data_IF_058660482814
#
_entry.id   IF_058660482814
#
_cell.length_a   1.000
_cell.length_b   1.000
_cell.length_c   1.000
_cell.angle_alpha   90.00
_cell.angle_beta   90.00
_cell.angle_gamma   90.00
#
_symmetry.space_group_name_H-M   'P 1'
#
loop_
_entity.id
_entity.type
_entity.pdbx_description
1 polymer ?
#
# COMPACT_ATOMS: atom_id res chain seq x y z
N UNK A 1 -77.14 23.67 14.75
CA UNK A 1 -76.33 22.19 15.61
C UNK A 1 -75.69 22.05 14.41
N UNK A 2 -74.71 22.36 13.81
CA UNK A 2 -73.80 22.47 13.13
C UNK A 2 -72.46 22.44 13.01
N UNK A 3 -72.73 24.22 13.14
CA UNK A 3 -71.85 25.01 13.20
C UNK A 3 -70.64 24.67 14.30
N UNK A 4 -70.59 24.19 15.43
CA UNK A 4 -70.00 23.55 16.29
C UNK A 4 -69.14 22.59 16.30
N UNK A 5 -69.04 21.75 15.25
CA UNK A 5 -68.29 20.13 15.09
C UNK A 5 -67.36 20.47 14.17
N UNK A 6 -67.02 21.64 13.74
CA UNK A 6 -66.15 22.09 12.06
C UNK A 6 -64.94 23.04 13.64
N UNK A 7 -65.37 23.64 13.91
CA UNK A 7 -64.47 24.19 15.03
C UNK A 7 -63.45 23.41 15.88
N UNK A 8 -63.93 23.07 16.40
CA UNK A 8 -63.68 21.39 17.39
C UNK A 8 -62.66 20.25 16.41
N UNK A 9 -63.08 20.25 15.33
CA UNK A 9 -62.17 19.35 14.35
C UNK A 9 -60.92 20.21 13.58
N UNK A 10 -60.86 21.49 13.64
CA UNK A 10 -60.12 22.46 13.43
C UNK A 10 -58.95 22.18 14.38
N UNK A 11 -59.40 22.31 15.50
CA UNK A 11 -58.53 22.72 17.01
C UNK A 11 -58.00 21.53 17.00
N UNK A 12 -58.86 19.94 16.95
CA UNK A 12 -58.16 19.17 17.58
C UNK A 12 -57.18 18.45 16.15
N UNK A 13 -57.53 18.67 14.94
CA UNK A 13 -55.47 18.63 14.08
C UNK A 13 -55.29 19.80 14.49
N UNK A 14 -55.36 21.13 14.72
CA UNK A 14 -53.95 21.88 15.16
C UNK A 14 -53.29 21.20 16.26
N UNK A 15 -53.85 20.89 17.73
CA UNK A 15 -53.65 20.27 18.04
C UNK A 15 -52.76 18.47 18.03
N UNK A 16 -53.40 18.41 17.41
CA UNK A 16 -52.21 16.16 16.50
C UNK A 16 -51.26 17.01 15.90
N UNK A 17 -51.34 18.08 15.11
CA UNK A 17 -49.76 18.40 14.25
C UNK A 17 -48.88 19.11 15.15
N UNK A 18 -49.46 20.42 16.29
CA UNK A 18 -48.65 20.70 17.43
C UNK A 18 -48.08 19.19 18.16
N UNK A 19 -48.48 18.40 18.67
CA UNK A 19 -47.85 17.61 19.56
C UNK A 19 -46.92 16.26 18.38
N UNK A 20 -47.57 16.07 16.88
CA UNK A 20 -46.39 15.25 16.34
C UNK A 20 -45.56 16.06 15.85
N UNK A 21 -45.52 17.43 15.79
CA UNK A 21 -43.98 18.38 15.27
C UNK A 21 -43.19 18.55 17.13
N UNK A 22 -43.79 17.99 17.93
CA UNK A 22 -42.85 18.46 19.62
C UNK A 22 -42.14 16.84 19.79
N UNK A 23 -43.36 15.93 19.44
CA UNK A 23 -42.55 14.45 19.05
C UNK A 23 -41.31 14.26 18.14
N UNK A 24 -41.94 14.56 16.80
CA UNK A 24 -40.22 14.75 16.16
C UNK A 24 -39.18 15.36 16.70
N UNK A 25 -39.42 16.91 17.05
CA UNK A 25 -38.60 17.83 17.63
C UNK A 25 -37.50 16.72 19.19
N UNK A 26 -38.71 16.37 19.62
CA UNK A 26 -37.56 15.22 20.71
C UNK A 26 -37.15 13.88 20.30
N UNK A 27 -37.67 13.77 19.37
CA UNK A 27 -36.87 12.18 18.40
C UNK A 27 -35.49 12.92 18.10
N UNK A 28 -35.48 14.26 17.13
CA UNK A 28 -34.53 14.64 16.91
C UNK A 28 -33.28 15.32 17.80
N UNK A 29 -33.80 15.60 18.94
CA UNK A 29 -33.01 15.97 20.32
C UNK A 29 -32.63 14.90 20.94
N UNK A 30 -33.16 14.04 21.05
CA UNK A 30 -32.86 12.46 21.86
C UNK A 30 -31.45 11.79 20.73
N UNK A 31 -31.88 11.87 19.53
CA UNK A 31 -30.78 11.45 18.35
C UNK A 31 -29.51 11.94 18.46
N UNK A 32 -29.75 13.20 18.65
CA UNK A 32 -28.19 14.15 18.40
C UNK A 32 -27.66 14.22 19.58
N UNK A 33 -28.28 13.89 21.47
CA UNK A 33 -27.89 13.46 22.49
C UNK A 33 -26.95 12.17 22.46
N UNK A 34 -27.32 11.01 21.64
CA UNK A 34 -26.62 9.70 21.45
C UNK A 34 -25.95 9.89 20.31
N UNK A 35 -26.20 10.46 19.65
CA UNK A 35 -24.64 11.21 18.23
C UNK A 35 -23.40 11.56 19.01
N UNK A 36 -23.60 12.48 20.23
CA UNK A 36 -22.60 13.37 20.87
C UNK A 36 -21.58 11.96 21.62
N UNK A 37 -23.15 11.39 22.62
CA UNK A 37 -22.25 10.06 23.64
C UNK A 37 -21.54 9.31 23.15
N UNK A 38 -22.04 8.74 21.44
CA UNK A 38 -21.40 7.81 20.24
C UNK A 38 -20.12 8.32 20.37
N UNK A 39 -19.69 9.81 19.68
CA UNK A 39 -18.81 10.39 19.13
C UNK A 39 -17.47 10.89 20.36
N UNK A 40 -18.27 10.77 21.33
CA UNK A 40 -17.09 10.94 22.87
C UNK A 40 -16.55 9.73 23.11
N UNK A 41 -17.55 8.58 22.93
CA UNK A 41 -17.08 6.89 23.04
C UNK A 41 -15.89 6.81 22.11
N UNK A 42 -16.22 7.04 20.64
CA UNK A 42 -15.35 6.84 19.34
C UNK A 42 -13.48 7.84 19.76
N UNK A 43 -13.89 8.70 20.31
CA UNK A 43 -13.03 10.04 20.76
C UNK A 43 -12.02 9.06 22.16
N UNK A 44 -12.70 8.51 23.13
CA UNK A 44 -12.37 7.65 24.52
C UNK A 44 -11.34 6.80 24.00
N UNK A 45 -12.06 6.04 22.85
CA UNK A 45 -11.62 4.19 22.27
C UNK A 45 -10.12 4.92 21.43
N UNK A 46 -9.84 6.48 20.66
CA UNK A 46 -8.47 6.81 20.19
C UNK A 46 -7.65 6.92 21.23
N UNK A 47 -8.39 7.57 22.24
CA UNK A 47 -7.29 8.34 23.50
C UNK A 47 -6.29 6.93 24.03
N UNK A 48 -7.25 5.95 24.08
CA UNK A 48 -6.89 4.75 24.87
C UNK A 48 -5.71 3.97 23.84
N UNK A 49 -6.33 3.95 22.93
CA UNK A 49 -4.86 3.36 21.43
C UNK A 49 -3.83 4.46 21.85
N UNK A 50 -3.81 5.75 21.39
CA UNK A 50 -2.91 6.90 21.82
C UNK A 50 -1.60 6.74 23.39
N UNK A 51 -2.37 6.22 24.26
CA UNK A 51 -1.73 5.99 25.73
C UNK A 51 -1.68 4.62 25.75
N UNK A 52 -1.77 3.82 25.03
CA UNK A 52 -1.25 2.77 24.93
C UNK A 52 -1.80 1.39 26.11
N UNK A 53 -3.27 1.79 26.16
CA UNK A 53 -4.13 1.01 27.05
C UNK A 53 -4.61 -0.27 26.64
N UNK A 54 -4.26 -1.15 26.72
CA UNK A 54 -5.00 -2.40 25.91
C UNK A 54 -6.02 -2.88 26.43
N UNK A 55 -6.19 -2.59 27.93
CA UNK A 55 -7.71 -2.98 29.25
C UNK A 55 -8.67 -2.13 28.69
N UNK A 56 -8.10 -0.49 28.72
CA UNK A 56 -9.24 0.40 28.11
C UNK A 56 -9.82 0.18 27.06
N UNK A 57 -9.01 -0.10 26.04
CA UNK A 57 -9.05 -0.57 24.69
C UNK A 57 -10.61 -1.41 24.41
N UNK A 58 -9.89 -2.52 25.32
CA UNK A 58 -10.58 -3.91 25.31
C UNK A 58 -12.22 -3.76 25.82
N UNK A 59 -11.97 -3.19 27.01
CA UNK A 59 -13.16 -2.79 27.76
C UNK A 59 -14.32 -1.96 26.71
N UNK A 60 -13.73 -0.73 25.82
CA UNK A 60 -14.43 0.17 25.28
C UNK A 60 -15.04 -0.65 24.27
N UNK A 61 -14.40 -1.82 23.75
CA UNK A 61 -14.76 -2.03 21.99
C UNK A 61 -15.56 -3.41 22.77
N UNK A 62 -15.66 -3.97 24.00
CA UNK A 62 -16.44 -4.83 24.20
C UNK A 62 -17.75 -4.84 24.33
N UNK A 63 -17.75 -4.13 25.63
CA UNK A 63 -18.82 -3.72 27.13
C UNK A 63 -19.81 -2.65 26.41
N UNK A 64 -18.68 -1.23 25.99
CA UNK A 64 -19.33 -0.10 25.52
C UNK A 64 -19.61 -0.23 24.28
N UNK A 65 -19.31 -1.12 23.49
CA UNK A 65 -19.60 -0.97 21.75
C UNK A 65 -18.90 0.24 21.01
N UNK A 66 -18.10 0.75 21.09
CA UNK A 66 -17.61 1.31 20.64
C UNK A 66 -16.89 1.54 19.33
N UNK A 67 -17.10 2.23 18.03
CA UNK A 67 -16.60 1.96 16.62
C UNK A 67 -15.70 1.50 16.21
N UNK A 68 -14.94 0.79 16.22
CA UNK A 68 -13.42 0.19 15.76
C UNK A 68 -13.42 0.66 14.22
N UNK A 69 -14.05 1.07 13.68
CA UNK A 69 -14.08 1.96 12.05
C UNK A 69 -13.73 3.35 12.46
N UNK A 70 -13.67 4.14 13.41
CA UNK A 70 -13.74 5.79 13.74
C UNK A 70 -12.68 6.09 13.25
N UNK A 71 -12.28 6.97 12.10
CA UNK A 71 -11.37 7.83 11.91
C UNK A 71 -11.50 9.20 11.93
N UNK A 72 -10.30 9.63 12.88
CA UNK A 72 -10.86 11.50 13.13
C UNK A 72 -9.88 12.31 12.47
N UNK A 73 -11.04 12.86 11.46
CA UNK A 73 -9.89 13.83 10.63
C UNK A 73 -10.11 15.35 11.72
N UNK A 74 -8.42 16.42 12.12
CA UNK A 74 -8.30 17.45 12.45
C UNK A 74 -8.12 18.07 11.54
N UNK A 75 -8.77 19.47 11.08
CA UNK A 75 -8.50 20.16 10.39
C UNK A 75 -7.29 21.32 10.93
N UNK A 76 -6.10 21.61 10.65
CA UNK A 76 -5.38 22.12 10.98
C UNK A 76 -5.37 24.26 10.28
N UNK A 77 -4.31 24.53 10.53
CA UNK A 77 -4.43 26.13 9.91
C UNK A 77 -4.14 26.00 8.27
N UNK A 78 -4.44 26.87 7.26
CA UNK A 78 -4.27 27.23 6.43
C UNK A 78 -4.42 26.15 5.10
N UNK A 79 -5.25 24.97 5.61
CA UNK A 79 -5.21 23.64 5.02
C UNK A 79 -4.76 22.38 5.19
N UNK A 80 -3.81 22.29 6.32
CA UNK A 80 -3.21 21.33 6.79
C UNK A 80 -4.41 20.74 7.62
N UNK A 81 -4.09 19.74 7.64
CA UNK A 81 -5.14 18.44 8.61
C UNK A 81 -3.92 17.15 8.71
N UNK A 82 -4.28 16.58 9.75
CA UNK A 82 -4.20 14.94 10.13
C UNK A 82 -5.67 14.50 9.97
N UNK A 83 -5.45 13.01 9.28
CA UNK A 83 -6.69 12.16 9.10
C UNK A 83 -5.69 10.29 9.78
N UNK A 84 -6.32 10.24 10.84
CA UNK A 84 -6.04 8.71 11.38
C UNK A 84 -7.32 7.69 12.27
N UNK A 85 -6.95 6.86 12.18
CA UNK A 85 -7.99 5.85 12.65
C UNK A 85 -7.37 5.22 13.68
N UNK A 86 -8.28 4.12 14.98
CA UNK A 86 -7.67 3.55 16.01
C UNK A 86 -6.38 2.76 15.32
N UNK A 87 -6.57 2.11 14.50
CA UNK A 87 -5.76 0.98 13.85
C UNK A 87 -4.23 1.25 13.17
N UNK A 88 -4.23 3.07 13.10
CA UNK A 88 -2.77 3.46 12.66
C UNK A 88 -2.52 3.93 13.82
N UNK A 89 -2.96 4.51 14.57
CA UNK A 89 -2.41 4.20 16.10
C UNK A 89 -1.50 3.59 16.96
N UNK A 90 -2.68 1.95 17.00
CA UNK A 90 -2.29 0.91 17.51
C UNK A 90 -0.71 -0.01 16.45
N UNK A 91 -0.92 0.88 15.21
CA UNK A 91 -0.04 -0.04 14.44
C UNK A 91 1.21 0.60 14.77
N UNK A 92 1.20 2.41 14.69
CA UNK A 92 2.62 3.19 14.64
C UNK A 92 2.70 3.70 16.20
N UNK A 93 2.11 3.32 17.12
CA UNK A 93 2.51 3.78 18.27
C UNK A 93 2.93 2.46 19.72
N UNK A 94 2.52 1.50 18.97
CA UNK A 94 2.68 0.45 20.12
C UNK A 94 4.24 -0.58 20.07
N UNK A 95 4.94 -0.47 20.96
CA UNK A 95 6.21 -0.64 21.21
C UNK A 95 5.87 -2.50 21.27
N UNK A 96 5.44 -3.25 22.19
CA UNK A 96 5.26 -4.61 22.29
C UNK A 96 4.84 -5.12 21.40
N UNK A 97 5.36 -5.78 19.99
CA UNK A 97 4.77 -6.51 18.93
C UNK A 97 3.56 -7.85 19.26
N UNK A 98 3.07 -8.77 20.55
CA UNK A 98 2.76 -9.18 20.97
C UNK A 98 1.12 -8.86 21.37
N UNK A 99 1.04 -7.47 22.08
CA UNK A 99 0.07 -6.61 22.59
C UNK A 99 -0.11 -6.02 21.63
N UNK A 100 0.21 -5.51 20.44
CA UNK A 100 0.51 -4.78 19.41
C UNK A 100 -0.73 -5.34 18.23
N UNK A 101 -0.36 -7.16 17.89
CA UNK A 101 -1.56 -8.23 17.23
C UNK A 101 -2.58 -8.07 18.08
N UNK A 102 -2.83 -8.74 19.56
CA UNK A 102 -3.55 -8.99 19.91
C UNK A 102 -4.53 -7.54 20.22
N UNK A 103 -4.59 -6.41 20.27
CA UNK A 103 -5.21 -5.42 19.99
C UNK A 103 -5.76 -5.31 18.30
N UNK A 104 -4.80 -5.52 17.18
CA UNK A 104 -4.77 -5.65 16.52
C UNK A 104 -6.26 -6.91 15.41
N UNK A 105 -5.67 -7.31 16.38
CA UNK A 105 -6.73 -8.30 15.89
C UNK A 105 -8.29 -8.63 16.36
N UNK A 106 -7.92 -8.13 17.94
CA UNK A 106 -9.11 -7.51 18.29
C UNK A 106 -10.16 -6.13 17.75
N UNK A 107 -9.60 -5.15 17.26
CA UNK A 107 -9.74 -4.17 15.76
C UNK A 107 -10.54 -5.12 15.05
N UNK A 108 -9.96 -5.58 14.22
CA UNK A 108 -9.85 -6.09 13.13
C UNK A 108 -11.18 -7.51 13.41
N UNK A 109 -11.67 -7.80 14.50
CA UNK A 109 -12.81 -8.49 14.99
C UNK A 109 -14.03 -8.31 14.99
N UNK A 110 -13.71 -7.06 15.60
CA UNK A 110 -14.84 -5.63 15.88
C UNK A 110 -15.25 -5.01 14.42
N UNK A 111 -14.61 -5.19 13.51
CA UNK A 111 -15.07 -4.62 12.43
C UNK A 111 -14.52 -3.10 11.36
N UNK A 112 -13.14 -3.10 12.12
CA UNK A 112 -12.31 -1.78 12.05
C UNK A 112 -11.52 -2.83 10.31
N UNK A 113 -11.89 -1.07 9.50
CA UNK A 113 -11.37 -0.89 8.22
C UNK A 113 -9.83 -1.03 8.28
N UNK A 114 -9.64 -2.51 7.55
CA UNK A 114 -8.04 -2.96 6.71
C UNK A 114 -7.52 -2.05 5.93
N UNK A 115 -8.33 -1.29 5.23
CA UNK A 115 -7.90 -0.38 4.30
C UNK A 115 -8.28 1.43 4.44
N UNK A 116 -8.37 1.37 5.68
CA UNK A 116 -8.34 2.76 6.38
C UNK A 116 -7.47 3.38 6.42
N UNK A 117 -7.72 4.74 5.55
CA UNK A 117 -6.60 6.09 5.76
C UNK A 117 -6.10 6.59 6.31
N UNK A 118 -5.03 7.03 6.13
CA UNK A 118 -4.07 7.62 7.35
C UNK A 118 -3.41 8.79 6.79
N UNK A 119 -3.62 10.00 6.83
CA UNK A 119 -2.84 10.83 6.34
C UNK A 119 -2.82 12.28 6.84
N UNK A 120 -1.66 12.93 6.26
CA UNK A 120 -1.29 13.91 6.73
C UNK A 120 -1.04 15.10 5.74
N UNK A 121 -1.61 16.40 5.49
CA UNK A 121 -0.54 17.82 4.99
C UNK A 121 -0.51 18.86 5.59
N UNK A 122 0.62 19.07 5.50
CA UNK A 122 0.96 20.86 6.21
C UNK A 122 0.41 21.46 5.55
N UNK A 123 0.17 23.20 5.88
CA UNK A 123 0.12 24.01 5.00
C UNK A 123 0.31 24.31 3.80
N UNK A 124 1.70 23.47 3.72
CA UNK A 124 2.21 24.11 2.02
C UNK A 124 1.57 23.19 0.78
N UNK A 125 0.66 22.39 1.16
CA UNK A 125 -0.11 21.10 0.46
C UNK A 125 1.25 20.11 0.55
N UNK A 126 2.08 20.06 0.85
CA UNK A 126 2.99 18.28 1.19
C UNK A 126 2.45 17.47 2.68
N UNK A 127 2.03 16.73 1.71
CA UNK A 127 1.04 15.46 2.42
C UNK A 127 1.71 13.97 2.43
N UNK A 128 1.66 13.02 2.99
CA UNK A 128 1.77 11.96 2.47
C UNK A 128 0.26 11.09 3.17
N UNK A 129 -0.30 10.46 2.29
CA UNK A 129 -1.22 9.27 2.93
C UNK A 129 -0.64 8.32 2.48
N UNK A 130 -1.32 7.21 3.42
CA UNK A 130 -1.80 5.66 3.22
C UNK A 130 -2.66 5.34 3.65
N UNK A 131 -2.84 3.70 3.56
CA UNK A 131 -3.64 2.92 4.25
C UNK A 131 -3.21 2.43 5.30
N UNK A 132 -3.76 1.54 6.19
CA UNK A 132 -3.26 0.61 7.34
C UNK A 132 -2.80 -0.67 6.80
N UNK A 133 -3.41 -0.69 5.59
CA UNK A 133 -2.58 -2.24 5.23
C UNK A 133 -1.14 -1.91 3.95
N UNK A 134 -0.88 -0.29 3.65
CA UNK A 134 0.40 -0.47 3.34
C UNK A 134 1.48 0.36 4.90
N UNK A 135 1.10 0.19 5.87
CA UNK A 135 1.57 0.77 7.21
C UNK A 135 2.28 -0.44 6.96
N UNK A 136 1.53 -1.64 7.56
CA UNK A 136 1.82 -2.95 7.74
C UNK A 136 2.71 -4.08 6.24
N UNK A 137 2.48 -3.55 5.39
CA UNK A 137 3.37 -3.78 4.57
C UNK A 137 5.07 -3.53 4.73
N UNK A 138 4.84 -1.84 5.10
CA UNK A 138 6.33 -1.63 5.38
C UNK A 138 6.76 -1.52 6.65
N UNK A 139 6.29 -2.38 7.49
CA UNK A 139 7.09 -3.15 8.68
C UNK A 139 7.29 -4.06 8.56
N UNK A 140 7.29 -5.11 7.56
CA UNK A 140 7.76 -6.65 6.98
C UNK A 140 7.42 -7.44 8.03
N UNK A 141 6.48 -7.81 8.71
CA UNK A 141 5.68 -8.46 9.43
C UNK A 141 4.78 -9.42 8.82
N UNK A 142 5.62 -10.36 8.36
CA UNK A 142 4.48 -11.54 7.68
C UNK A 142 3.76 -11.93 8.20
N UNK A 143 3.58 -12.13 10.08
CA UNK A 143 2.32 -12.95 10.71
C UNK A 143 1.19 -11.36 10.56
N UNK A 144 1.42 -10.59 10.78
CA UNK A 144 0.33 -9.16 10.41
C UNK A 144 0.05 -9.37 9.45
N UNK A 145 0.86 -8.97 8.34
CA UNK A 145 0.38 -9.32 6.69
C UNK A 145 -0.88 -10.19 6.37
N UNK A 146 -0.62 -11.47 7.11
CA UNK A 146 -1.45 -12.46 6.57
C UNK A 146 -3.13 -12.52 7.68
N UNK A 147 -2.69 -11.86 8.99
CA UNK A 147 -3.98 -10.94 9.43
C UNK A 147 -4.77 -10.41 8.63
N UNK A 148 -4.10 -9.33 8.21
CA UNK A 148 -4.87 -8.58 7.09
C UNK A 148 -5.35 -8.92 5.84
N UNK A 149 -4.79 -9.42 5.35
CA UNK A 149 -4.74 -10.36 3.98
C UNK A 149 -6.24 -11.58 4.34
N UNK A 150 -6.24 -12.04 5.59
CA UNK A 150 -7.42 -13.04 6.11
C UNK A 150 -8.80 -12.33 5.97
N UNK A 151 -8.60 -10.96 6.68
CA UNK A 151 -9.32 -9.75 7.06
C UNK A 151 -10.11 -9.16 5.54
N UNK A 152 -9.77 -9.57 4.25
CA UNK A 152 -10.16 -8.94 3.13
C UNK A 152 -9.15 -7.79 2.70
N UNK A 153 -7.75 -7.87 3.14
CA UNK A 153 -6.70 -6.44 2.79
C UNK A 153 -6.50 -6.87 1.16
N UNK A 154 -6.36 -5.99 -0.07
CA UNK A 154 -6.47 -6.05 -1.12
C UNK A 154 -4.95 -6.78 -1.13
N UNK A 155 -4.67 -7.77 -1.81
CA UNK A 155 -3.31 -8.06 -2.33
C UNK A 155 -2.31 -7.73 -3.14
N UNK A 156 -3.46 -6.63 -3.87
CA UNK A 156 -3.13 -5.84 -5.04
C UNK A 156 -2.81 -4.19 -4.94
N UNK A 157 -2.45 -3.86 -3.62
CA UNK A 157 -2.05 -2.48 -3.38
C UNK A 157 -0.86 -2.11 -3.69
N UNK A 158 -0.86 -0.96 -3.83
CA UNK A 158 0.03 -0.32 -4.55
C UNK A 158 0.77 0.95 -3.94
N UNK A 159 2.13 1.12 -3.37
CA UNK A 159 2.66 2.53 -2.52
C UNK A 159 2.11 3.63 -3.83
N UNK A 160 1.30 3.94 -4.12
CA UNK A 160 1.18 5.30 -5.09
C UNK A 160 1.89 6.39 -4.25
N UNK A 161 3.02 7.48 -4.72
CA UNK A 161 2.96 8.88 -5.01
C UNK A 161 2.72 9.79 -5.94
N UNK A 162 2.33 11.03 -5.27
CA UNK A 162 2.01 11.78 -6.45
C UNK A 162 3.26 13.25 -5.66
N UNK A 163 3.97 13.82 -6.95
CA UNK A 163 5.13 14.54 -6.31
C UNK A 163 4.70 15.85 -7.61
N UNK A 164 3.83 16.96 -6.94
CA UNK A 164 3.61 18.24 -7.54
C UNK A 164 4.02 19.37 -6.64
N UNK A 165 4.81 19.90 -7.53
CA UNK A 165 5.82 21.62 -7.21
C UNK A 165 5.64 22.29 -8.26
N UNK A 166 6.17 23.47 -8.61
CA UNK A 166 6.25 24.36 -9.49
C UNK A 166 7.19 23.79 -10.89
N UNK A 167 8.03 22.81 -10.37
CA UNK A 167 8.93 22.45 -11.45
C UNK A 167 9.09 21.12 -11.62
N UNK A 168 8.33 20.31 -10.86
CA UNK A 168 8.12 18.82 -11.27
C UNK A 168 7.09 18.74 -10.89
N UNK A 169 6.21 17.66 -12.08
CA UNK A 169 5.00 16.82 -11.78
C UNK A 169 5.46 15.42 -12.10
N UNK A 170 5.11 14.55 -10.81
CA UNK A 170 5.41 13.03 -10.83
C UNK A 170 4.56 12.13 -10.56
N UNK A 171 4.34 11.13 -11.09
CA UNK A 171 3.33 9.61 -10.55
C UNK A 171 3.94 8.69 -10.41
N UNK A 172 4.25 7.84 -9.43
CA UNK A 172 4.82 6.81 -9.42
C UNK A 172 3.48 5.35 -8.68
N UNK A 173 3.68 4.84 -9.00
CA UNK A 173 3.02 3.47 -8.52
C UNK A 173 3.66 2.33 -8.55
N UNK A 174 4.02 1.62 -7.31
CA UNK A 174 5.02 0.52 -7.05
C UNK A 174 3.75 -0.82 -6.28
N UNK A 175 3.16 -1.76 -7.24
CA UNK A 175 2.96 -2.69 -6.66
C UNK A 175 3.66 -3.45 -5.45
N UNK A 176 2.85 -4.14 -4.47
CA UNK A 176 3.68 -4.49 -3.42
C UNK A 176 4.39 -5.90 -3.63
N UNK A 177 4.07 -6.38 -4.29
CA UNK A 177 4.30 -7.56 -5.39
C UNK A 177 5.92 -7.29 -5.86
N UNK A 178 6.26 -6.18 -6.56
CA UNK A 178 6.97 -6.01 -7.00
C UNK A 178 7.71 -5.37 -6.35
N UNK A 179 7.58 -4.46 -5.03
CA UNK A 179 8.12 -4.15 -3.99
C UNK A 179 9.25 -5.23 -3.60
N UNK A 180 8.22 -6.20 -3.41
CA UNK A 180 8.93 -7.74 -2.98
C UNK A 180 9.87 -8.28 -3.23
N UNK A 181 10.02 -7.92 -4.71
CA UNK A 181 11.02 -8.15 -5.55
C UNK A 181 12.14 -7.60 -5.07
N UNK A 182 11.62 -6.65 -5.30
CA UNK A 182 12.83 -5.00 -5.14
C UNK A 182 13.75 -5.55 -4.48
N UNK A 183 13.19 -5.85 -3.08
CA UNK A 183 13.99 -6.39 -1.92
C UNK A 183 14.30 -7.23 -1.82
N UNK A 184 14.03 -8.22 -2.36
CA UNK A 184 14.42 -9.79 -2.69
C UNK A 184 13.90 -10.61 -0.92
N UNK A 185 12.71 -9.90 -0.59
CA UNK A 185 11.74 -10.71 -0.16
C UNK A 185 10.43 -11.47 -0.34
N UNK A 186 11.34 -13.28 0.06
CA UNK A 186 10.57 -14.29 -0.80
C UNK A 186 9.28 -14.45 0.02
N UNK A 187 9.35 -14.54 1.54
CA UNK A 187 8.32 -14.92 2.53
C UNK A 187 7.18 -14.03 2.21
N UNK A 188 7.40 -12.37 1.70
CA UNK A 188 6.44 -11.48 1.40
C UNK A 188 5.49 -11.57 -0.04
N UNK A 189 6.67 -12.31 -0.91
CA UNK A 189 6.14 -12.26 -2.17
C UNK A 189 5.40 -13.44 -2.42
N UNK A 190 5.61 -14.64 -1.35
CA UNK A 190 4.77 -16.28 -1.27
C UNK A 190 3.38 -15.67 -0.75
N UNK A 191 3.69 -14.91 0.61
CA UNK A 191 2.46 -14.82 0.91
C UNK A 191 1.14 -13.84 0.21
N UNK A 192 1.65 -13.09 -0.76
CA UNK A 192 1.06 -12.17 -1.71
C UNK A 192 0.74 -13.48 -2.81
N UNK A 193 1.35 -13.52 -3.54
CA UNK A 193 0.81 -14.79 -4.45
C UNK A 193 -0.28 -16.21 -4.19
N UNK A 194 0.07 -16.14 -2.46
CA UNK A 194 -1.14 -17.42 -2.24
C UNK A 194 -2.72 -16.84 -1.88
N UNK A 195 -2.21 -15.21 -1.68
CA UNK A 195 -3.77 -14.52 -1.87
C UNK A 195 -4.10 -13.84 -2.88
N UNK A 196 -3.80 -14.86 -4.10
CA UNK A 196 -4.15 -14.01 -5.80
C UNK A 196 -4.04 -12.96 -5.67
N UNK A 197 -2.45 -12.35 -5.57
CA UNK A 197 -1.92 -11.17 -5.97
C UNK A 197 -1.81 -11.15 -7.56
N UNK A 198 -1.91 -10.42 -8.51
CA UNK A 198 -2.00 -9.85 -9.51
C UNK A 198 -0.65 -9.72 -10.12
N UNK A 199 0.19 -10.83 -10.68
CA UNK A 199 1.55 -10.86 -11.50
C UNK A 199 1.78 -10.10 -12.52
N UNK A 200 0.72 -9.70 -12.74
CA UNK A 200 0.77 -8.77 -13.80
C UNK A 200 0.66 -6.99 -14.29
N UNK A 201 0.64 -6.68 -12.87
CA UNK A 201 0.27 -5.31 -12.35
C UNK A 201 2.16 -4.69 -12.86
N UNK A 202 1.66 -3.42 -13.48
CA UNK A 202 3.39 -2.66 -13.71
C UNK A 202 3.30 -1.78 -12.80
N UNK A 203 4.59 -1.99 -12.33
CA UNK A 203 5.28 -0.49 -11.62
C UNK A 203 5.73 0.53 -12.69
N UNK A 204 5.33 1.53 -12.23
CA UNK A 204 5.18 2.93 -13.04
C UNK A 204 6.27 4.10 -12.24
N UNK A 205 7.03 4.78 -12.62
CA UNK A 205 7.26 5.90 -12.04
C UNK A 205 7.50 7.13 -13.43
N UNK A 206 6.71 7.23 -13.66
CA UNK A 206 6.48 8.57 -14.52
C UNK A 206 7.23 10.29 -13.85
N UNK A 207 7.77 10.36 -13.98
CA UNK A 207 8.56 12.19 -13.74
C UNK A 207 8.59 12.90 -15.30
N UNK A 208 8.08 14.27 -14.67
CA UNK A 208 7.84 15.43 -16.19
C UNK A 208 8.54 16.77 -15.16
N UNK A 209 9.66 17.34 -16.04
CA UNK A 209 10.04 18.56 -15.70
C UNK A 209 10.07 19.96 -16.63
N UNK A 210 10.23 20.53 -16.27
CA UNK A 210 10.33 21.73 -16.96
C UNK A 210 11.55 21.64 -17.74
N UNK A 211 12.64 20.49 -17.59
CA UNK A 211 13.89 20.80 -18.73
C UNK A 211 13.49 19.27 -19.13
N UNK A 212 11.82 18.46 -19.87
CA UNK A 212 11.80 17.51 -20.07
C UNK A 212 11.17 16.11 -19.21
N UNK A 213 10.99 15.04 -20.30
CA UNK A 213 10.35 13.97 -19.47
C UNK A 213 11.80 12.97 -18.28
N UNK A 214 11.68 13.15 -17.20
CA UNK A 214 13.03 12.41 -16.40
C UNK A 214 12.71 10.93 -16.50
N UNK A 215 11.69 10.49 -15.93
CA UNK A 215 11.72 9.40 -15.43
C UNK A 215 10.27 8.89 -16.54
N UNK A 216 10.59 7.55 -17.13
CA UNK A 216 9.24 6.51 -17.71
C UNK A 216 9.34 5.42 -17.86
N UNK A 217 9.61 4.81 -16.70
CA UNK A 217 9.71 3.16 -15.79
C UNK A 217 8.17 2.77 -16.17
N UNK A 218 8.39 1.59 -16.82
CA UNK A 218 7.26 0.55 -17.08
C UNK A 218 7.64 -0.75 -16.82
N UNK A 219 7.81 -1.56 -15.67
CA UNK A 219 8.49 -2.48 -15.74
C UNK A 219 7.28 -3.24 -15.01
N UNK A 220 7.78 -5.28 -14.88
CA UNK A 220 6.71 -5.38 -14.47
C UNK A 220 7.47 -6.08 -13.50
N UNK A 221 6.74 -7.43 -12.56
CA UNK A 221 7.41 -8.06 -11.43
C UNK A 221 8.53 -9.00 -11.81
N UNK A 222 8.49 -9.43 -12.49
CA UNK A 222 8.94 -10.70 -13.86
C UNK A 222 10.19 -10.00 -14.12
N UNK A 223 10.27 -8.65 -15.03
CA UNK A 223 11.37 -8.36 -15.76
C UNK A 223 12.24 -7.59 -14.54
N UNK A 224 12.00 -7.43 -13.67
CA UNK A 224 12.78 -6.97 -12.55
C UNK A 224 13.18 -8.34 -11.95
N UNK A 225 12.67 -9.45 -11.69
CA UNK A 225 13.17 -10.46 -11.16
C UNK A 225 14.43 -10.86 -12.12
N UNK A 226 13.97 -10.77 -13.27
CA UNK A 226 14.98 -12.11 -14.45
C UNK A 226 16.23 -10.82 -14.56
N UNK A 227 16.10 -9.47 -14.62
CA UNK A 227 17.38 -8.21 -14.26
C UNK A 227 17.98 -8.70 -13.03
N UNK A 228 17.54 -8.60 -11.90
CA UNK A 228 18.58 -9.06 -10.91
C UNK A 228 19.00 -10.54 -11.04
N UNK A 229 18.12 -11.18 -11.45
CA UNK A 229 19.13 -12.32 -11.38
C UNK A 229 20.54 -12.66 -12.51
N UNK A 230 20.20 -11.81 -13.77
CA UNK A 230 20.93 -11.78 -14.69
C UNK A 230 21.97 -11.04 -14.42
N UNK A 231 21.95 -9.57 -13.30
CA UNK A 231 23.16 -9.23 -12.61
C UNK A 231 23.88 -9.97 -11.36
N UNK A 232 23.23 -10.79 -10.93
CA UNK A 232 23.85 -11.87 -9.83
C UNK A 232 24.62 -12.77 -10.41
N UNK A 233 23.84 -13.54 -11.73
CA UNK A 233 25.05 -14.49 -12.30
C UNK A 233 25.69 -13.70 -13.11
N UNK A 234 26.22 -12.75 -13.79
CA UNK A 234 27.28 -11.61 -14.08
C UNK A 234 28.38 -11.89 -13.15
N UNK A 235 28.03 -10.73 -11.68
CA UNK A 235 28.75 -10.89 -10.73
C UNK A 235 29.75 -12.00 -10.05
N UNK A 236 28.81 -13.52 -10.37
CA UNK A 236 29.47 -15.12 -10.25
C UNK A 236 30.22 -15.21 -11.11
N UNK A 237 30.05 -14.73 -12.45
CA UNK A 237 31.33 -15.09 -13.49
C UNK A 237 32.24 -14.38 -13.21
N UNK A 238 32.12 -13.06 -12.85
CA UNK A 238 33.56 -12.18 -12.97
C UNK A 238 34.29 -12.39 -11.89
N UNK A 239 33.85 -12.87 -10.28
CA UNK A 239 34.60 -13.34 -9.58
C UNK A 239 35.43 -14.83 -8.79
N UNK A 240 34.80 -15.21 -10.48
CA UNK A 240 34.99 -17.06 -10.75
C UNK A 240 36.50 -16.90 -11.42
N UNK A 241 35.93 -15.85 -12.78
CA UNK A 241 37.21 -15.44 -13.51
C UNK A 241 38.42 -14.78 -12.37
N UNK A 242 38.43 -13.89 -12.01
CA UNK A 242 39.31 -12.73 -10.78
C UNK A 242 40.05 -14.07 -10.02
N UNK A 243 39.16 -15.55 -9.37
CA UNK A 243 39.98 -16.82 -8.81
C UNK A 243 41.03 -16.84 -9.81
N UNK A 244 40.74 -17.13 -11.43
CA UNK A 244 41.99 -17.82 -11.96
C UNK A 244 43.06 -16.84 -12.69
N UNK A 245 43.10 -16.00 -11.91
CA UNK A 245 44.06 -14.94 -12.26
C UNK A 245 45.09 -14.40 -10.92
N UNK A 246 45.04 -14.65 -10.00
CA UNK A 246 46.04 -14.37 -8.88
C UNK A 246 46.96 -15.56 -8.21
N UNK A 247 47.97 -15.82 -8.26
CA UNK A 247 48.97 -16.66 -7.59
C UNK A 247 48.95 -15.41 -6.35
N UNK A 248 49.57 -16.22 -5.50
CA UNK A 248 50.35 -15.97 -3.94
C UNK A 248 49.32 -14.48 -3.12
N UNK A 249 48.84 -14.98 -2.10
CA UNK A 249 48.40 -14.23 -1.02
C UNK A 249 47.16 -14.77 0.14
N UNK A 250 47.83 -14.34 1.52
CA UNK A 250 46.87 -15.12 2.01
C UNK A 250 45.75 -15.01 2.56
N UNK A 251 44.71 -14.61 2.16
CA UNK A 251 43.15 -14.15 2.56
C UNK A 251 41.63 -14.65 2.57
N UNK A 252 42.25 -15.37 3.55
CA UNK A 252 41.08 -16.72 3.13
C UNK A 252 39.70 -16.65 4.49
N UNK A 253 39.65 -15.45 4.69
CA UNK A 253 38.62 -15.39 5.59
C UNK A 253 37.29 -14.32 5.64
N UNK A 254 37.84 -13.64 4.54
CA UNK A 254 36.27 -12.63 3.68
C UNK A 254 35.67 -13.08 2.91
N UNK A 255 35.68 -14.22 1.95
CA UNK A 255 35.34 -14.51 0.65
C UNK A 255 33.77 -15.88 1.12
N UNK A 256 34.18 -16.01 1.70
CA UNK A 256 32.69 -17.27 2.41
C UNK A 256 31.55 -17.00 3.15
N UNK A 257 31.31 -15.54 3.42
CA UNK A 257 30.56 -14.62 3.36
C UNK A 257 29.84 -14.12 2.32
N UNK A 258 30.74 -13.52 1.21
CA UNK A 258 30.00 -13.06 0.00
C UNK A 258 29.54 -14.39 -0.85
N UNK A 259 30.00 -15.62 -1.00
CA UNK A 259 29.57 -16.60 -2.19
C UNK A 259 28.43 -16.96 -1.68
N UNK A 260 28.39 -17.52 0.49
CA UNK A 260 26.71 -17.72 0.74
C UNK A 260 25.78 -17.19 0.18
N UNK A 261 25.83 -15.56 0.52
CA UNK A 261 25.30 -14.66 0.36
C UNK A 261 24.54 -14.28 -1.49
N UNK A 262 25.61 -14.67 -2.11
CA UNK A 262 25.60 -14.47 -2.92
C UNK A 262 24.64 -16.15 -3.77
N UNK A 263 24.72 -16.91 -3.52
CA UNK A 263 24.01 -17.92 -3.96
C UNK A 263 22.92 -18.30 -3.39
N UNK A 264 23.05 -17.41 -1.76
CA UNK A 264 21.23 -17.83 -1.51
C UNK A 264 20.39 -16.63 -2.03
N UNK A 265 20.85 -15.50 -2.96
CA UNK A 265 20.25 -14.60 -3.65
C UNK A 265 20.08 -14.94 -5.23
N UNK A 266 20.95 -15.53 -5.55
CA UNK A 266 20.58 -16.66 -7.11
C UNK A 266 19.29 -17.60 -6.25
N UNK A 267 19.36 -18.35 -5.93
CA UNK A 267 17.63 -19.47 -5.40
C UNK A 267 17.03 -18.34 -5.00
N UNK A 268 16.58 -17.62 -4.36
CA UNK A 268 16.04 -16.58 -4.11
C UNK A 268 15.06 -15.90 -5.30
N UNK A 269 16.15 -15.55 -6.02
CA UNK A 269 15.35 -15.28 -7.25
C UNK A 269 14.91 -15.90 -8.25
N UNK A 270 15.73 -16.96 -8.35
CA UNK A 270 15.06 -17.98 -9.26
C UNK A 270 13.51 -18.54 -9.15
N UNK A 271 13.30 -18.92 -7.92
CA UNK A 271 12.67 -19.17 -7.16
C UNK A 271 11.48 -18.49 -7.36
N UNK A 272 11.34 -17.03 -7.13
CA UNK A 272 10.62 -15.92 -7.44
C UNK A 272 10.29 -16.13 -8.90
N UNK A 273 11.19 -16.19 -9.53
CA UNK A 273 10.54 -16.02 -11.46
C UNK A 273 9.79 -17.42 -11.36
N UNK A 274 10.23 -18.57 -10.67
CA UNK A 274 9.76 -19.87 -10.98
C UNK A 274 7.84 -19.89 -10.69
N UNK A 275 7.85 -19.43 -9.43
CA UNK A 275 6.06 -18.67 -8.90
C UNK A 275 5.68 -17.97 -9.65
N UNK A 276 6.46 -16.52 -10.24
CA UNK A 276 5.92 -16.08 -11.28
C UNK A 276 5.52 -16.79 -12.47
N UNK A 277 5.77 -17.31 -12.65
CA UNK A 277 5.36 -18.64 -13.97
C UNK A 277 4.71 -19.07 -13.71
N UNK A 278 4.59 -19.83 -12.18
CA UNK A 278 3.34 -20.83 -11.70
C UNK A 278 2.10 -20.10 -11.83
N UNK A 279 1.99 -18.69 -11.39
CA UNK A 279 0.80 -17.82 -11.32
C UNK A 279 0.43 -17.14 -12.40
N UNK A 280 1.18 -17.58 -13.87
CA UNK A 280 0.23 -17.13 -15.07
C UNK A 280 1.02 -15.64 -14.97
N UNK A 281 2.20 -15.24 -14.79
CA UNK A 281 3.03 -14.03 -15.57
C UNK A 281 2.60 -14.21 -16.87
N UNK A 282 2.24 -13.18 -17.29
CA UNK A 282 2.35 -12.94 -18.75
C UNK A 282 3.73 -12.31 -19.45
N UNK A 283 4.54 -13.65 -20.11
CA UNK A 283 5.98 -13.43 -20.09
C UNK A 283 5.94 -12.94 -21.37
N UNK A 284 4.73 -12.70 -22.18
CA UNK A 284 4.68 -11.39 -23.32
C UNK A 284 4.12 -9.67 -23.17
N UNK A 285 3.85 -9.88 -21.78
CA UNK A 285 3.58 -8.21 -21.74
C UNK A 285 5.38 -7.58 -21.47
N UNK A 286 5.51 -6.75 -22.20
CA UNK A 286 6.61 -6.17 -22.45
C UNK A 286 6.59 -4.54 -21.49
N UNK A 287 7.30 -4.88 -20.61
CA UNK A 287 7.65 -3.53 -19.36
C UNK A 287 8.50 -2.60 -20.33
N UNK A 288 8.44 -1.58 -20.93
CA UNK A 288 9.20 -0.65 -21.69
C UNK A 288 9.91 0.37 -20.49
N UNK A 289 11.32 0.13 -20.58
CA UNK A 289 12.02 1.19 -19.87
C UNK A 289 12.36 2.01 -20.30
N UNK A 290 11.90 3.50 -21.19
CA UNK A 290 11.91 4.13 -21.47
C UNK A 290 12.93 5.45 -20.57
N UNK A 291 14.44 4.69 -20.95
CA UNK A 291 15.50 5.96 -20.42
C UNK A 291 15.06 7.39 -21.63
N UNK A 292 14.55 8.40 -21.74
CA UNK A 292 14.31 9.06 -22.62
C UNK A 292 16.00 10.23 -22.64
N UNK A 293 17.41 9.56 -22.44
CA UNK A 293 18.35 10.54 -22.97
C UNK A 293 18.04 11.59 -23.61
N UNK A 294 18.21 12.87 -23.05
CA UNK A 294 17.74 14.27 -23.99
C UNK A 294 18.74 14.08 -25.31
N UNK A 295 18.87 13.27 -26.38
CA UNK A 295 19.56 13.93 -27.15
C UNK A 295 18.77 15.06 -28.22
N UNK A 296 19.53 16.06 -28.17
CA UNK A 296 18.72 17.26 -28.99
C UNK A 296 17.86 17.32 -30.25
N UNK A 297 18.38 15.76 -30.93
CA UNK A 297 17.97 15.63 -32.70
C UNK A 297 17.19 14.26 -32.74
N UNK A 298 16.10 14.54 -32.08
CA UNK A 298 14.53 13.77 -32.15
C UNK A 298 13.73 14.93 -32.78
N UNK A 299 12.85 14.48 -34.19
CA UNK A 299 12.02 15.28 -34.43
C UNK A 299 10.65 15.25 -33.42
N UNK A 300 9.80 16.19 -33.34
CA UNK A 300 8.78 16.03 -32.20
C UNK A 300 7.37 15.77 -32.69
N UNK A 301 7.60 14.88 -34.16
CA UNK A 301 6.23 14.09 -34.25
C UNK A 301 6.62 12.72 -35.04
N UNK A 302 6.13 12.03 -34.08
CA UNK A 302 5.94 10.68 -34.45
C UNK A 302 4.93 9.88 -33.82
N UNK A 303 3.81 9.60 -34.92
CA UNK A 303 2.76 8.97 -34.64
C UNK A 303 2.81 7.65 -33.51
N UNK A 304 1.93 7.71 -32.68
CA UNK A 304 1.61 6.47 -31.73
C UNK A 304 2.26 5.06 -32.64
N UNK A 305 2.15 5.08 -33.37
CA UNK A 305 2.35 3.56 -34.12
C UNK A 305 4.01 3.25 -34.77
N UNK A 306 4.55 4.31 -34.40
CA UNK A 306 6.09 3.95 -34.74
C UNK A 306 6.80 3.90 -33.90
N UNK A 307 6.20 4.44 -32.64
CA UNK A 307 6.79 4.02 -31.03
C UNK A 307 7.30 2.49 -30.91
N UNK A 308 6.93 1.74 -31.68
CA UNK A 308 7.01 0.14 -31.46
C UNK A 308 8.60 -0.59 -31.98
N UNK A 309 9.31 0.45 -32.37
CA UNK A 309 10.50 -0.45 -32.92
C UNK A 309 11.63 0.20 -32.35
N UNK A 310 11.83 1.17 -31.62
CA UNK A 310 12.94 1.35 -30.51
C UNK A 310 12.96 1.12 -29.84
N UNK A 311 13.43 -0.37 -29.58
CA UNK A 311 14.09 -1.06 -28.38
C UNK A 311 15.25 -1.29 -27.87
N UNK A 312 15.22 -0.27 -26.72
CA UNK A 312 16.79 0.11 -26.30
C UNK A 312 17.30 -0.88 -26.05
N UNK A 313 18.68 -1.50 -25.92
CA UNK A 313 19.25 -2.62 -25.86
C UNK A 313 19.53 -2.86 -24.63
N UNK A 314 18.89 -2.38 -23.68
CA UNK A 314 18.99 -2.71 -22.29
C UNK A 314 17.32 -3.18 -21.80
N UNK A 315 16.94 -3.05 -22.74
CA UNK A 315 15.57 -3.44 -22.64
C UNK A 315 15.71 -4.90 -22.32
N UNK A 316 14.79 -5.93 -21.25
CA UNK A 316 15.36 -7.26 -21.29
C UNK A 316 14.18 -8.06 -21.76
N UNK A 317 14.64 -8.68 -23.10
CA UNK A 317 13.25 -8.71 -24.08
C UNK A 317 13.40 -10.24 -23.97
N UNK A 318 11.98 -10.73 -24.23
CA UNK A 318 11.51 -12.41 -24.05
C UNK A 318 12.55 -13.24 -24.42
N UNK A 319 12.94 -12.65 -24.82
CA UNK A 319 14.62 -13.66 -25.52
C UNK A 319 15.61 -13.78 -24.77
N UNK A 320 15.82 -13.00 -23.77
CA UNK A 320 16.73 -13.14 -22.44
C UNK A 320 16.03 -13.81 -21.40
N UNK A 321 14.67 -13.84 -21.34
CA UNK A 321 14.16 -14.66 -20.31
C UNK A 321 13.74 -16.27 -20.97
N UNK A 322 13.84 -16.34 -22.00
CA UNK A 322 13.89 -17.30 -22.41
C UNK A 322 15.35 -17.94 -22.89
N UNK A 323 16.23 -17.24 -22.62
CA UNK A 323 17.85 -17.95 -22.24
C UNK A 323 18.64 -18.06 -20.97
N UNK A 324 17.70 -18.10 -20.05
CA UNK A 324 17.49 -18.35 -18.08
C UNK A 324 17.11 -19.45 -19.12
N UNK A 325 18.57 -20.03 -18.55
CA UNK A 325 18.30 -21.77 -18.37
C UNK A 325 17.89 -22.45 -17.20
N UNK A 326 16.64 -22.61 -17.14
CA UNK A 326 15.95 -23.26 -16.45
C UNK A 326 15.41 -24.66 -16.69
N UNK A 327 16.84 -25.13 -16.26
CA UNK A 327 17.21 -26.77 -16.50
C UNK A 327 15.64 -27.30 -14.97
N UNK A 328 14.59 -27.50 -16.01
CA UNK A 328 13.40 -28.44 -15.46
C UNK A 328 13.81 -29.25 -15.54
N UNK A 329 14.37 -29.73 -14.30
CA UNK A 329 15.01 -31.32 -13.97
C UNK A 329 13.78 -32.29 -13.24
#
# INVERSE_FOLDING_TARGET
MSHDSQSDQLNDQQQQEEEYNEEEEEEEEFNEEEEEIKKTLDDELLDSAINRDFNRLKLLLIEKGANAFYNKRIEGVWGAYEEYGVIHKVLLGWDDMKEQMQAIELLLSKGANVNAIYGSSNWKGSGSSGTAFEIVLSKNNIELIKLFLKYGADSNTCQKRQAHTMRYDGSSSFPFLYQSVKYGNLDLFKCLLEHNANTNLFAFNRGSSEYGPIDDLKELPLHLACKLFKSINNININNNNNINESYDSDDEYNNNNNESKSKNNYEKYKEMILLLIKYNSDINMYGKTVYQIPNENYPKNINEEEYNEISDPRDFTFKDVLQIDFKFK
#
